data_IF_451809180554
#
_entry.id   IF_451809180554
#
_cell.length_a   1.000
_cell.length_b   1.000
_cell.length_c   1.000
_cell.angle_alpha   90.00
_cell.angle_beta   90.00
_cell.angle_gamma   90.00
#
_symmetry.space_group_name_H-M   'P 1'
#
loop_
_entity.id
_entity.type
_entity.pdbx_description
1 polymer ?
#
# COMPACT_ATOMS: atom_id res chain seq x y z
N UNK A 1 5.27 -10.74 -64.54
CA UNK A 1 3.67 -10.29 -64.02
C UNK A 1 4.37 -8.97 -63.52
N UNK A 2 3.84 -7.84 -64.10
CA UNK A 2 4.46 -6.33 -63.95
C UNK A 2 3.37 -5.98 -62.70
N UNK A 3 3.88 -6.09 -61.39
CA UNK A 3 2.96 -5.32 -60.18
C UNK A 3 3.37 -3.57 -60.63
N UNK A 4 2.30 -2.83 -60.82
CA UNK A 4 2.11 -1.76 -60.91
C UNK A 4 2.80 -0.29 -59.86
N UNK A 5 3.48 0.31 -60.47
CA UNK A 5 4.38 1.10 -59.28
C UNK A 5 3.12 2.29 -58.12
N UNK A 6 1.62 1.54 -58.57
CA UNK A 6 1.27 2.21 -57.82
C UNK A 6 0.23 1.46 -56.90
N UNK A 7 0.55 0.09 -56.96
CA UNK A 7 0.41 -0.91 -55.86
C UNK A 7 1.35 -1.32 -55.23
N UNK A 8 2.56 -0.67 -55.33
CA UNK A 8 3.75 -0.90 -54.37
C UNK A 8 3.84 0.73 -53.25
N UNK A 9 3.15 1.40 -53.94
CA UNK A 9 3.19 2.87 -53.07
C UNK A 9 1.73 2.70 -52.11
N UNK A 10 0.52 1.68 -52.40
CA UNK A 10 -0.35 1.55 -51.85
C UNK A 10 -0.38 0.77 -50.43
N UNK A 11 0.38 -0.40 -51.27
CA UNK A 11 1.46 -1.22 -50.01
C UNK A 11 2.26 -0.68 -48.78
N UNK A 12 3.05 0.04 -49.35
CA UNK A 12 4.03 1.09 -48.72
C UNK A 12 3.12 2.26 -47.59
N UNK A 13 2.26 2.58 -48.30
CA UNK A 13 1.78 3.46 -46.96
C UNK A 13 0.20 2.63 -46.13
N UNK A 14 0.32 1.52 -45.93
CA UNK A 14 -0.59 0.63 -45.79
C UNK A 14 0.42 0.03 -44.48
N UNK A 15 1.29 -0.24 -44.38
CA UNK A 15 2.40 -1.18 -43.59
C UNK A 15 2.89 0.19 -42.47
N UNK A 16 2.90 1.41 -42.60
CA UNK A 16 3.05 2.14 -42.12
C UNK A 16 2.19 2.63 -41.01
N UNK A 17 1.12 2.70 -40.96
CA UNK A 17 0.02 2.90 -40.01
C UNK A 17 -0.21 1.92 -38.42
N UNK A 18 0.43 0.78 -38.23
CA UNK A 18 0.43 -0.69 -37.29
C UNK A 18 1.21 -0.37 -36.21
N UNK A 19 2.22 0.86 -35.73
CA UNK A 19 2.95 0.92 -34.54
C UNK A 19 2.44 2.32 -34.14
N UNK A 20 2.13 2.36 -33.18
CA UNK A 20 2.25 1.89 -31.41
C UNK A 20 0.98 1.50 -31.11
N UNK A 21 0.73 0.57 -30.82
CA UNK A 21 -0.08 0.40 -29.50
C UNK A 21 0.96 -0.25 -28.38
N UNK A 22 1.52 0.97 -27.96
CA UNK A 22 1.88 0.94 -26.20
C UNK A 22 0.81 0.58 -25.58
N UNK A 23 0.32 -0.50 -25.25
CA UNK A 23 -0.41 -0.23 -24.14
C UNK A 23 0.81 -0.68 -22.59
N UNK A 24 0.37 0.07 -22.60
CA UNK A 24 0.79 1.15 -20.89
C UNK A 24 0.01 -0.16 -19.94
N UNK A 25 1.16 -1.29 -19.45
CA UNK A 25 1.10 -2.24 -18.55
C UNK A 25 1.02 -1.42 -17.18
N UNK A 26 -0.34 -0.70 -16.96
CA UNK A 26 -0.49 -0.16 -15.74
C UNK A 26 -0.74 -1.50 -14.87
N UNK A 27 0.09 -2.08 -13.89
CA UNK A 27 -0.44 -3.18 -13.22
C UNK A 27 -1.55 -2.80 -12.62
N UNK A 28 -2.79 -3.69 -13.47
CA UNK A 28 -4.19 -3.94 -12.72
C UNK A 28 -3.84 -5.18 -11.24
N UNK A 29 -3.59 -4.45 -10.09
CA UNK A 29 -4.19 -5.24 -9.21
C UNK A 29 -5.81 -5.63 -9.10
N UNK A 30 -5.92 -6.54 -9.79
CA UNK A 30 -7.16 -7.52 -9.91
C UNK A 30 -7.99 -7.31 -8.81
N UNK A 31 -8.96 -6.48 -8.90
CA UNK A 31 -10.05 -6.41 -7.41
C UNK A 31 -10.60 -7.93 -7.74
N UNK A 32 -10.35 -8.64 -6.48
CA UNK A 32 -10.79 -10.28 -6.26
C UNK A 32 -12.01 -10.40 -5.83
N UNK A 33 -12.66 -9.42 -5.30
CA UNK A 33 -14.18 -9.09 -4.66
C UNK A 33 -15.23 -9.06 -6.26
N UNK A 34 -15.13 -8.47 -6.75
CA UNK A 34 -15.81 -7.98 -8.09
C UNK A 34 -17.42 -7.65 -7.57
N UNK A 35 -17.52 -6.99 -6.83
CA UNK A 35 -18.86 -6.16 -6.24
C UNK A 35 -19.26 -5.11 -7.17
N UNK A 36 -20.14 -5.36 -7.89
CA UNK A 36 -20.90 -4.63 -8.35
C UNK A 36 -21.51 -2.85 -8.14
N UNK A 37 -21.20 -2.18 -8.44
CA UNK A 37 -21.32 -0.56 -7.57
C UNK A 37 -20.86 -0.50 -6.09
N UNK A 38 -20.25 -1.56 -5.99
CA UNK A 38 -19.02 -0.98 -4.74
C UNK A 38 -18.04 0.16 -5.25
N UNK A 39 -17.71 1.05 -4.14
CA UNK A 39 -16.74 1.68 -4.58
C UNK A 39 -15.57 1.47 -4.63
N UNK A 40 -14.46 1.93 -5.42
CA UNK A 40 -13.44 0.99 -5.76
C UNK A 40 -12.07 0.46 -5.08
N UNK A 41 -12.22 1.30 -3.64
CA UNK A 41 -11.22 0.97 -2.64
C UNK A 41 -12.18 -0.20 -1.80
N UNK A 42 -13.18 -0.65 -2.02
CA UNK A 42 -14.15 -1.97 -1.50
C UNK A 42 -13.48 -3.14 -2.24
N UNK A 43 -13.81 -2.10 -3.49
CA UNK A 43 -12.46 -3.50 -4.64
C UNK A 43 -11.13 -4.31 -4.38
N UNK A 44 -10.35 -3.01 -4.29
CA UNK A 44 -8.97 -2.85 -4.28
C UNK A 44 -8.61 -3.55 -2.72
N UNK A 45 -9.60 -3.30 -1.96
CA UNK A 45 -9.28 -3.79 -0.91
C UNK A 45 -7.72 -3.37 0.27
N UNK A 46 -7.17 -3.54 0.88
CA UNK A 46 -6.20 -3.42 1.94
C UNK A 46 -4.69 -3.18 0.69
N UNK A 47 -4.11 -2.24 0.89
CA UNK A 47 -3.11 -1.64 0.42
C UNK A 47 -2.26 -0.57 0.79
N UNK A 48 -1.56 -0.27 0.17
CA UNK A 48 -0.20 0.72 0.36
C UNK A 48 -0.05 1.52 -1.21
N UNK A 49 -0.43 2.93 -0.70
CA UNK A 49 -0.66 3.60 -2.05
C UNK A 49 0.23 5.11 -1.84
N UNK A 50 1.22 4.72 -2.77
CA UNK A 50 2.02 6.46 -3.11
C UNK A 50 1.14 7.26 -4.13
N UNK A 51 0.43 8.34 -4.15
CA UNK A 51 -0.19 9.13 -4.96
C UNK A 51 -0.11 10.18 -4.46
N UNK A 52 -0.75 11.20 -5.21
CA UNK A 52 -0.78 12.60 -5.16
C UNK A 52 -1.13 13.28 -3.99
N UNK A 53 -1.92 12.18 -2.88
CA UNK A 53 -2.26 12.41 -1.98
C UNK A 53 -1.70 12.04 -0.66
N UNK A 54 -0.24 11.63 -1.25
CA UNK A 54 0.92 11.05 -0.28
C UNK A 54 1.19 9.31 -0.47
N UNK A 55 2.12 8.47 0.68
CA UNK A 55 2.21 7.47 0.94
C UNK A 55 1.13 7.07 2.20
N UNK A 56 0.06 6.34 1.87
CA UNK A 56 -1.31 6.34 2.43
C UNK A 56 -0.97 4.41 2.51
N UNK A 57 -0.86 4.42 3.85
CA UNK A 57 -1.75 2.61 4.39
C UNK A 57 -2.88 2.79 4.55
N UNK A 58 -3.91 1.80 3.25
CA UNK A 58 -5.32 1.48 3.37
C UNK A 58 -5.45 -0.22 3.88
N UNK A 59 -6.73 0.45 5.12
CA UNK A 59 -6.97 -1.33 5.78
C UNK A 59 -8.60 -1.44 5.40
N UNK A 60 -8.89 -1.99 4.73
CA UNK A 60 -10.49 -2.82 4.51
C UNK A 60 -10.62 -3.55 5.00
N UNK A 61 -11.94 -3.41 6.38
CA UNK A 61 -12.63 -4.57 7.18
C UNK A 61 -13.69 -4.60 6.58
N UNK A 62 -14.26 -5.68 7.23
CA UNK A 62 -16.04 -6.06 6.62
C UNK A 62 -16.74 -6.48 8.30
N UNK A 63 -17.86 -6.67 8.02
CA UNK A 63 -18.53 -6.92 8.78
C UNK A 63 -19.89 -7.50 8.71
N UNK A 64 -20.20 -9.07 8.63
CA UNK A 64 -21.84 -9.40 8.43
C UNK A 64 -22.87 -9.06 9.25
N UNK A 65 -24.32 -9.04 8.50
CA UNK A 65 -25.67 -8.51 9.31
C UNK A 65 -25.20 -9.67 10.69
N UNK A 66 -25.20 -8.45 12.08
CA UNK A 66 -25.63 -8.95 13.11
C UNK A 66 -27.05 -8.32 14.23
N UNK A 67 -27.67 -7.57 13.39
CA UNK A 67 -29.05 -7.40 13.47
C UNK A 67 -28.98 -6.04 14.03
N UNK A 68 -27.73 -5.65 14.32
CA UNK A 68 -27.45 -4.14 15.49
C UNK A 68 -26.20 -3.63 14.18
N UNK A 69 -27.10 -2.79 13.30
CA UNK A 69 -26.01 -1.62 12.83
C UNK A 69 -25.02 -1.25 13.16
N UNK A 70 -25.20 -0.46 14.14
CA UNK A 70 -24.00 0.22 14.43
C UNK A 70 -22.73 -0.68 15.05
N UNK A 71 -23.32 -1.84 16.02
CA UNK A 71 -22.11 -2.45 16.04
C UNK A 71 -21.75 -3.57 15.10
N UNK A 72 -22.59 -3.40 14.16
CA UNK A 72 -22.01 -4.35 12.48
C UNK A 72 -20.96 -3.38 12.12
N UNK A 73 -21.05 -1.93 12.30
CA UNK A 73 -20.34 -0.78 11.55
C UNK A 73 -19.08 -0.70 12.50
N UNK A 74 -19.20 -1.02 13.94
CA UNK A 74 -18.15 -0.79 14.52
C UNK A 74 -17.49 -1.60 14.21
N UNK A 75 -17.71 -3.24 14.28
CA UNK A 75 -17.17 -4.30 13.83
C UNK A 75 -15.87 -4.30 12.79
N UNK A 76 -16.55 -3.58 11.56
CA UNK A 76 -16.29 -3.11 10.32
C UNK A 76 -14.70 -1.98 10.66
N UNK A 77 -15.04 -1.14 11.27
CA UNK A 77 -14.20 0.08 11.88
C UNK A 77 -13.12 -0.85 12.20
N UNK A 78 -13.20 -1.70 13.41
CA UNK A 78 -12.45 -2.24 13.82
C UNK A 78 -11.47 -3.51 13.20
N UNK A 79 -11.78 -3.66 12.25
CA UNK A 79 -11.16 -5.10 11.48
C UNK A 79 -10.42 -4.06 10.49
N UNK A 80 -10.51 -2.98 10.00
CA UNK A 80 -10.32 -2.03 8.90
C UNK A 80 -8.80 -1.86 9.67
N UNK A 81 -9.26 -0.53 10.91
CA UNK A 81 -7.43 -0.72 11.87
C UNK A 81 -7.04 -1.60 11.52
N UNK A 82 -7.71 -3.07 12.30
CA UNK A 82 -6.14 -4.34 12.08
C UNK A 82 -5.63 -4.84 10.88
N UNK A 83 -6.48 -4.34 9.90
CA UNK A 83 -5.79 -4.26 8.48
C UNK A 83 -4.58 -3.62 7.77
N UNK A 84 -4.51 -1.78 8.68
CA UNK A 84 -3.54 -1.15 8.58
C UNK A 84 -2.50 -1.57 9.75
N UNK A 85 -2.51 -1.41 10.40
CA UNK A 85 -1.71 -2.63 11.58
C UNK A 85 -0.93 -3.76 10.79
N UNK A 86 -1.41 -4.57 10.21
CA UNK A 86 -1.26 -5.56 9.52
C UNK A 86 0.13 -5.43 8.34
N UNK A 87 -0.67 -4.06 7.93
CA UNK A 87 0.38 -3.68 6.71
C UNK A 87 1.58 -3.14 7.19
N UNK A 88 1.39 -2.03 8.12
CA UNK A 88 2.01 -1.67 8.98
C UNK A 88 3.54 -2.14 9.10
N UNK A 89 2.93 -3.27 9.81
CA UNK A 89 3.82 -4.19 10.66
C UNK A 89 4.86 -5.18 9.35
N UNK A 90 3.49 -5.65 8.55
CA UNK A 90 4.99 -6.10 6.94
C UNK A 90 5.63 -4.60 6.77
N UNK A 91 5.34 -3.76 6.41
CA UNK A 91 6.38 -2.42 6.23
C UNK A 91 7.37 -2.21 6.95
N UNK A 92 6.99 -2.20 8.38
CA UNK A 92 8.41 -2.24 9.23
C UNK A 92 9.11 -3.52 9.45
N UNK A 93 9.01 -4.55 8.75
CA UNK A 93 9.85 -5.54 9.03
C UNK A 93 10.76 -5.67 7.46
N UNK A 94 10.08 -5.11 6.52
CA UNK A 94 10.97 -4.50 5.20
C UNK A 94 12.02 -3.28 5.28
N UNK A 95 11.66 -2.32 6.45
CA UNK A 95 12.42 -1.31 7.04
C UNK A 95 13.81 -1.99 7.85
N UNK A 96 13.34 -2.87 9.14
CA UNK A 96 14.11 -3.53 9.36
C UNK A 96 15.54 -4.26 9.08
N UNK A 97 14.64 -5.16 7.93
CA UNK A 97 15.78 -6.27 7.42
C UNK A 97 16.52 -5.61 6.42
N UNK A 98 16.22 -3.70 6.07
CA UNK A 98 16.38 -3.34 4.91
C UNK A 98 18.26 -2.62 5.74
N UNK A 99 17.76 -1.77 7.23
CA UNK A 99 18.47 -1.44 7.80
C UNK A 99 19.36 -2.36 8.50
N UNK A 100 18.74 -3.64 8.76
CA UNK A 100 20.29 -4.89 9.25
C UNK A 100 21.02 -4.94 7.88
N UNK A 101 20.71 -4.89 6.77
CA UNK A 101 21.79 -5.27 5.39
C UNK A 101 22.63 -4.02 5.67
N UNK A 102 22.04 -2.84 5.53
CA UNK A 102 23.26 -2.12 5.31
C UNK A 102 24.19 -1.91 6.60
N UNK A 103 23.69 -1.78 7.81
CA UNK A 103 24.45 -2.04 9.26
C UNK A 103 25.35 -2.93 8.74
N UNK A 104 25.04 -4.09 8.78
CA UNK A 104 26.24 -4.96 8.80
C UNK A 104 27.44 -4.54 7.48
N UNK A 105 26.98 -3.85 6.62
CA UNK A 105 28.90 -3.18 5.62
C UNK A 105 29.54 -1.95 6.31
N UNK A 106 28.80 -1.70 7.85
CA UNK A 106 29.63 -0.59 8.14
C UNK A 106 29.87 -1.00 9.52
N UNK A 107 31.73 -0.78 9.76
CA UNK A 107 31.35 -1.60 11.25
C UNK A 107 31.08 -1.62 12.70
N UNK A 108 29.63 -1.40 12.87
CA UNK A 108 28.99 -0.53 13.53
C UNK A 108 28.19 -2.45 14.34
N UNK A 109 28.70 -2.48 15.86
CA UNK A 109 28.64 -3.59 16.58
C UNK A 109 27.20 -3.52 17.37
N UNK A 110 26.02 -3.23 16.41
CA UNK A 110 24.94 -3.43 16.97
C UNK A 110 23.85 -4.51 16.83
N UNK A 111 23.40 -4.66 18.32
CA UNK A 111 22.97 -6.12 18.50
C UNK A 111 21.14 -6.18 17.94
N UNK A 112 21.88 -7.07 16.73
CA UNK A 112 20.49 -7.45 15.41
C UNK A 112 19.07 -7.46 16.01
N UNK A 113 19.29 -8.34 17.41
CA UNK A 113 18.03 -8.48 18.04
C UNK A 113 17.20 -7.31 19.20
N UNK A 114 18.08 -6.21 19.23
CA UNK A 114 17.87 -5.10 20.21
C UNK A 114 16.87 -4.77 19.13
N UNK A 115 17.70 -3.97 18.05
CA UNK A 115 16.49 -3.23 17.10
C UNK A 115 15.43 -4.23 16.50
N UNK A 116 15.85 -5.05 15.98
CA UNK A 116 14.44 -5.47 15.60
C UNK A 116 13.47 -5.37 16.73
N UNK A 117 13.46 -5.39 17.99
CA UNK A 117 12.74 -5.96 19.25
C UNK A 117 12.05 -4.56 19.30
N UNK A 118 13.01 -3.20 19.49
CA UNK A 118 12.86 -2.20 19.24
C UNK A 118 11.62 -1.61 17.91
N UNK A 119 12.17 -2.12 16.79
CA UNK A 119 11.08 -2.06 15.44
C UNK A 119 10.13 -2.23 15.97
N UNK A 120 9.78 -3.36 16.20
CA UNK A 120 8.20 -4.22 16.53
C UNK A 120 7.56 -3.75 17.61
N UNK A 121 8.17 -3.18 18.62
CA UNK A 121 7.32 -1.90 19.54
C UNK A 121 6.94 -1.11 19.08
N UNK A 122 7.97 -0.31 18.04
CA UNK A 122 7.07 0.63 17.50
C UNK A 122 6.29 0.84 16.74
N UNK A 123 6.11 -0.56 15.55
CA UNK A 123 5.06 -0.97 14.82
C UNK A 123 3.82 -0.51 15.70
N UNK A 124 3.82 -1.34 16.63
CA UNK A 124 2.50 -1.32 17.59
C UNK A 124 1.93 -0.75 18.20
N UNK A 125 3.34 0.53 18.34
CA UNK A 125 2.47 1.96 19.28
C UNK A 125 1.71 2.75 17.92
N UNK A 126 2.24 2.37 17.30
CA UNK A 126 2.29 3.76 16.23
C UNK A 126 0.57 3.39 15.06
N UNK A 127 -0.36 2.57 15.80
CA UNK A 127 -1.49 2.93 15.53
C UNK A 127 -2.36 4.31 16.10
N UNK A 128 -1.69 4.77 16.70
CA UNK A 128 -3.11 6.28 16.86
C UNK A 128 -3.11 7.09 16.01
N UNK A 129 -2.84 6.86 14.52
CA UNK A 129 -3.12 7.78 13.70
C UNK A 129 -4.07 7.31 12.25
N UNK A 130 -4.40 5.85 12.95
CA UNK A 130 -5.31 5.48 11.81
C UNK A 130 -6.60 6.15 11.91
N UNK A 131 -7.44 6.53 10.67
CA UNK A 131 -8.18 7.32 10.60
C UNK A 131 -9.40 6.44 9.62
N UNK A 132 -10.54 5.78 10.19
CA UNK A 132 -12.20 5.96 9.68
C UNK A 132 -12.17 6.87 8.60
N UNK A 133 -12.35 6.67 7.34
CA UNK A 133 -12.29 7.85 5.96
C UNK A 133 -13.80 7.15 5.17
N UNK A 134 -14.41 6.07 5.78
CA UNK A 134 -15.13 5.37 4.48
C UNK A 134 -15.88 4.39 5.20
N UNK A 135 -17.06 4.28 4.78
CA UNK A 135 -18.29 2.88 5.35
C UNK A 135 -18.69 2.75 4.04
N UNK A 136 -19.19 1.41 3.61
CA UNK A 136 -20.24 1.02 2.62
C UNK A 136 -21.12 0.12 2.92
N UNK A 137 -22.01 -0.16 2.44
CA UNK A 137 -23.09 -1.10 3.13
C UNK A 137 -23.29 -1.95 1.90
N UNK A 138 -22.81 -3.25 1.61
CA UNK A 138 -23.44 -3.88 0.25
C UNK A 138 -25.16 -4.20 0.33
N UNK A 139 -25.73 -3.46 -0.62
CA UNK A 139 -27.45 -3.46 -1.17
C UNK A 139 -28.06 -4.71 -0.98
N UNK A 140 -26.92 -5.97 -1.35
CA UNK A 140 -27.45 -7.07 -1.46
C UNK A 140 -27.09 -7.96 -0.11
N UNK A 141 -26.52 -7.94 0.92
CA UNK A 141 -25.88 -9.20 1.39
C UNK A 141 -26.10 -8.28 3.16
N UNK A 142 -26.36 -6.48 2.93
CA UNK A 142 -26.24 -6.23 4.45
C UNK A 142 -24.80 -6.35 4.86
N UNK A 143 -23.69 -6.69 4.06
CA UNK A 143 -22.21 -6.73 4.99
C UNK A 143 -21.73 -5.22 4.89
N UNK A 144 -21.18 -4.88 5.30
CA UNK A 144 -20.70 -3.36 5.91
C UNK A 144 -19.06 -3.62 5.62
N UNK A 145 -18.56 -3.06 5.12
CA UNK A 145 -17.08 -2.53 4.44
C UNK A 145 -16.76 -1.07 5.15
N UNK A 146 -15.71 -1.14 5.66
CA UNK A 146 -14.70 0.06 6.48
C UNK A 146 -14.10 0.20 6.01
N UNK A 147 -13.56 1.34 5.54
CA UNK A 147 -11.64 1.76 5.27
C UNK A 147 -11.17 2.53 6.34
N UNK A 148 -9.70 2.56 6.80
CA UNK A 148 -9.10 2.63 7.46
C UNK A 148 -7.75 3.49 6.84
N UNK A 149 -6.89 4.31 7.20
CA UNK A 149 -6.54 4.98 6.29
C UNK A 149 -5.26 5.70 7.23
N UNK A 150 -4.01 5.33 7.48
CA UNK A 150 -2.76 5.99 8.04
C UNK A 150 -1.74 6.62 6.98
N UNK A 151 -1.41 7.79 7.06
CA UNK A 151 -0.36 8.44 6.63
C UNK A 151 1.29 8.10 6.89
N UNK A 152 2.17 8.09 6.43
CA UNK A 152 3.49 7.52 6.86
C UNK A 152 3.98 9.00 7.10
N UNK A 153 3.77 10.16 6.83
CA UNK A 153 4.23 11.66 7.24
C UNK A 153 3.75 11.27 8.73
N UNK A 154 2.56 11.11 8.91
CA UNK A 154 2.65 10.62 10.82
C UNK A 154 3.12 9.31 11.63
N UNK A 155 2.94 8.47 10.56
CA UNK A 155 4.04 7.64 11.00
C UNK A 155 5.82 8.18 11.44
N UNK A 156 6.26 8.82 10.43
CA UNK A 156 7.29 9.22 10.69
C UNK A 156 7.85 10.27 11.95
N UNK A 157 6.68 11.14 11.84
CA UNK A 157 6.27 12.48 13.49
C UNK A 157 6.12 11.78 14.82
N UNK A 158 5.41 10.44 14.63
CA UNK A 158 5.54 9.52 15.35
C UNK A 158 6.65 9.04 16.35
N UNK A 159 7.36 8.29 15.14
CA UNK A 159 8.73 7.49 15.49
C UNK A 159 9.79 8.69 15.70
N UNK A 160 9.84 9.93 15.10
CA UNK A 160 10.63 11.06 15.42
C UNK A 160 10.26 11.43 16.88
N UNK A 161 8.85 11.24 17.51
CA UNK A 161 9.25 11.72 18.75
C UNK A 161 9.35 10.56 20.07
N UNK A 162 9.97 9.02 19.60
CA UNK A 162 10.31 8.25 20.61
C UNK A 162 11.65 8.72 20.86
N UNK A 163 12.13 8.59 22.24
CA UNK A 163 13.09 8.74 23.03
C UNK A 163 13.90 7.64 22.94
N UNK A 164 13.41 6.81 23.55
CA UNK A 164 14.42 5.75 23.64
C UNK A 164 15.20 4.86 22.26
N UNK A 165 14.84 5.73 21.37
CA UNK A 165 15.34 4.73 20.03
C UNK A 165 16.57 4.47 19.53
N UNK A 166 17.09 4.13 18.85
CA UNK A 166 18.61 3.85 18.70
C UNK A 166 18.61 5.48 17.63
N UNK A 167 19.72 5.57 17.56
CA UNK A 167 19.73 7.21 16.77
C UNK A 167 20.01 6.93 15.36
N UNK A 168 20.92 5.85 15.05
CA UNK A 168 21.11 5.38 13.94
C UNK A 168 19.88 4.85 12.82
N UNK A 169 19.08 4.04 13.82
CA UNK A 169 18.22 3.54 13.28
C UNK A 169 16.91 4.75 12.63
N UNK A 170 17.02 5.69 13.93
CA UNK A 170 15.93 6.83 14.02
C UNK A 170 16.66 7.61 12.18
N UNK A 171 17.65 7.85 12.15
CA UNK A 171 18.08 8.41 11.37
C UNK A 171 17.84 7.66 9.65
N UNK A 172 18.24 6.47 10.17
CA UNK A 172 17.45 6.02 8.79
C UNK A 172 16.51 5.81 8.02
N UNK A 173 15.06 5.23 9.33
CA UNK A 173 14.11 5.84 8.79
C UNK A 173 13.61 7.08 8.25
N UNK A 174 14.04 7.96 9.12
CA UNK A 174 14.00 9.48 8.07
C UNK A 174 14.09 10.12 6.96
N UNK A 175 15.63 9.29 6.14
CA UNK A 175 16.29 9.80 5.80
C UNK A 175 16.21 8.17 4.26
N UNK A 176 15.75 6.90 4.28
CA UNK A 176 15.04 5.38 3.81
C UNK A 176 14.03 4.93 4.09
N UNK A 177 12.85 5.42 4.61
CA UNK A 177 11.56 5.33 4.68
C UNK A 177 10.77 5.04 3.71
N UNK A 178 10.82 6.72 2.92
CA UNK A 178 9.97 6.92 1.91
C UNK A 178 10.40 6.68 0.75
N UNK A 179 11.77 5.99 0.23
CA UNK A 179 12.41 5.27 -0.90
C UNK A 179 12.37 3.43 -0.70
N UNK A 180 12.16 3.03 0.34
CA UNK A 180 11.42 1.89 0.46
C UNK A 180 9.90 1.47 0.88
N UNK A 181 9.15 2.58 1.03
CA UNK A 181 7.54 2.25 0.63
C UNK A 181 7.28 2.55 -0.75
N UNK A 182 8.42 3.41 -1.41
CA UNK A 182 7.91 3.89 -2.80
C UNK A 182 8.20 2.18 -3.82
N UNK A 183 9.17 1.31 -3.18
CA UNK A 183 9.49 0.21 -3.53
C UNK A 183 8.63 -0.63 -3.33
N UNK A 184 7.97 -0.92 -2.24
CA UNK A 184 6.66 -1.90 -1.55
C UNK A 184 5.51 -1.01 -2.33
N UNK A 185 5.38 0.06 -1.97
CA UNK A 185 4.12 0.20 -2.96
C UNK A 185 4.01 -0.33 -4.41
N UNK A 186 5.59 -0.55 -4.96
CA UNK A 186 4.99 -0.91 -6.37
C UNK A 186 5.25 -2.52 -6.77
N UNK A 187 5.85 -2.92 -5.64
CA UNK A 187 5.88 -4.40 -5.95
C UNK A 187 4.58 -5.06 -5.39
N UNK A 188 3.25 -4.24 -4.83
CA UNK A 188 2.07 -4.79 -4.31
C UNK A 188 1.14 -4.24 -5.41
N UNK A 189 1.71 -3.85 -6.79
CA UNK A 189 0.78 -3.14 -7.66
C UNK A 189 0.58 -4.06 -8.82
#
# INVERSE_FOLDING_TARGET
MKISLAVAKLFALAVLATIITACSSTTKVESDLGLKGAPDWVNEGTSILNNKDGRLFHGVGSASPTGDMSLQKSVADDRARAEVARVLSSYMDVVTNDYMATAKSGDTGVSEESVSRQIKNLSKVNLTGAKIIGSWRDPKTNVIYSIAELDMKHVKDTLGGVQDMNTDLKRYIETQADNIFDRVAKENK
#
